data_IF_075506642531
#
_entry.id   IF_075506642531
#
_cell.length_a   1.000
_cell.length_b   1.000
_cell.length_c   1.000
_cell.angle_alpha   90.00
_cell.angle_beta   90.00
_cell.angle_gamma   90.00
#
_symmetry.space_group_name_H-M   'P 1'
#
loop_
_entity.id
_entity.type
_entity.pdbx_description
1 polymer ?
#
# COMPACT_ATOMS: atom_id res chain seq x y z
N UNK A 1 7.03 -13.33 3.01
CA UNK A 1 7.24 -12.32 3.47
C UNK A 1 8.83 -11.67 3.81
N UNK A 2 8.90 -10.62 3.65
CA UNK A 2 10.29 -9.97 3.18
C UNK A 2 10.54 -8.18 4.27
N UNK A 3 11.03 -8.32 5.05
CA UNK A 3 10.95 -6.69 5.94
C UNK A 3 12.13 -6.34 5.53
N UNK A 4 11.85 -4.63 5.16
CA UNK A 4 13.73 -4.23 4.50
C UNK A 4 13.25 -2.84 4.76
N UNK A 5 14.22 -2.23 4.97
CA UNK A 5 14.32 -0.48 5.47
C UNK A 5 14.39 0.37 4.33
N UNK A 6 14.52 -0.19 3.22
CA UNK A 6 15.15 0.66 1.97
C UNK A 6 14.38 -0.36 0.75
N UNK A 7 14.23 0.29 -0.12
CA UNK A 7 14.05 -0.60 -1.50
C UNK A 7 15.27 -1.30 -2.50
N UNK A 8 16.51 -0.98 -1.54
CA UNK A 8 17.89 -1.02 -2.78
C UNK A 8 18.37 -2.04 -3.09
N UNK A 9 18.14 -3.36 -2.65
CA UNK A 9 17.95 -4.98 -2.82
C UNK A 9 16.74 -5.44 -2.73
N UNK A 10 15.74 -5.06 -3.95
CA UNK A 10 14.39 -5.61 -3.33
C UNK A 10 14.20 -6.06 -5.46
N UNK A 11 14.07 -6.57 -5.28
CA UNK A 11 13.38 -7.18 -7.15
C UNK A 11 12.01 -7.22 -6.86
N UNK A 12 11.67 -6.56 -8.04
CA UNK A 12 10.13 -6.11 -8.06
C UNK A 12 9.64 -6.97 -9.12
N UNK A 13 8.57 -7.54 -8.73
CA UNK A 13 8.32 -8.50 -10.36
C UNK A 13 6.54 -7.80 -10.20
N UNK A 14 6.03 -8.52 -11.20
CA UNK A 14 4.48 -8.91 -11.44
C UNK A 14 3.29 -9.18 -10.26
N UNK A 15 3.93 -9.69 -9.64
CA UNK A 15 3.76 -10.88 -8.41
C UNK A 15 4.40 -10.12 -7.10
N UNK A 16 5.16 -9.19 -7.00
CA UNK A 16 4.88 -8.45 -5.61
C UNK A 16 3.97 -6.79 -5.46
N UNK A 17 4.13 -7.46 -4.09
CA UNK A 17 3.08 -6.86 -3.16
C UNK A 17 3.68 -6.20 -2.06
N UNK A 18 3.72 -5.00 -2.36
CA UNK A 18 4.53 -3.68 -1.24
C UNK A 18 3.75 -2.96 -0.19
N UNK A 19 4.43 -3.21 0.93
CA UNK A 19 3.68 -2.23 2.16
C UNK A 19 4.70 -1.52 2.94
N UNK A 20 4.41 -0.44 2.65
CA UNK A 20 4.66 0.67 3.76
C UNK A 20 4.19 0.85 4.71
N UNK A 21 4.94 0.65 6.14
CA UNK A 21 4.67 0.86 7.45
C UNK A 21 4.77 2.15 8.08
N UNK A 22 5.11 2.95 6.81
CA UNK A 22 5.31 4.74 7.31
C UNK A 22 4.85 5.63 6.96
N UNK A 23 3.77 6.41 6.62
CA UNK A 23 3.72 7.18 5.68
C UNK A 23 4.31 8.42 5.56
N UNK A 24 4.97 8.92 6.39
CA UNK A 24 5.79 9.90 7.36
C UNK A 24 7.04 9.46 6.65
N UNK A 25 7.71 8.35 6.52
CA UNK A 25 9.18 8.06 6.61
C UNK A 25 9.94 8.78 5.23
N UNK A 26 10.66 9.68 5.78
CA UNK A 26 11.68 10.12 4.82
C UNK A 26 12.32 9.63 3.95
N UNK A 27 12.05 9.87 2.57
CA UNK A 27 12.18 9.37 1.47
C UNK A 27 10.55 8.52 0.74
N UNK A 28 9.74 8.63 1.61
CA UNK A 28 8.90 7.49 1.36
C UNK A 28 8.21 7.71 -0.46
N UNK A 29 8.12 9.21 -0.81
CA UNK A 29 7.78 9.43 -2.38
C UNK A 29 8.49 8.70 -2.97
N UNK A 30 10.05 9.08 -3.06
CA UNK A 30 11.06 8.47 -4.20
C UNK A 30 10.70 7.33 -4.64
N UNK A 31 10.62 6.10 -2.53
CA UNK A 31 10.49 5.21 -2.80
C UNK A 31 9.20 4.36 -3.33
N UNK A 32 7.87 5.50 -3.52
CA UNK A 32 6.46 5.31 -4.17
C UNK A 32 6.97 5.47 -5.72
N UNK A 33 7.34 6.38 -5.78
CA UNK A 33 7.73 6.46 -7.55
C UNK A 33 8.65 5.37 -8.17
N UNK A 34 9.76 4.88 -7.38
CA UNK A 34 10.15 3.47 -7.93
C UNK A 34 9.35 2.17 -8.40
N UNK A 35 8.34 2.12 -6.89
CA UNK A 35 7.31 1.30 -7.52
C UNK A 35 6.32 1.36 -8.34
N UNK A 36 5.77 2.82 -8.21
CA UNK A 36 4.70 3.48 -9.29
C UNK A 36 5.03 3.01 -10.48
N UNK A 37 6.59 2.89 -10.93
CA UNK A 37 7.04 2.88 -12.68
C UNK A 37 7.35 1.24 -12.72
N UNK A 38 7.39 0.17 -11.33
CA UNK A 38 7.44 -0.79 -11.28
C UNK A 38 6.35 -1.52 -11.79
N UNK A 39 6.39 -3.32 -12.13
CA UNK A 39 5.48 -4.39 -12.59
C UNK A 39 4.78 -4.44 -11.27
N UNK A 40 4.83 -3.61 -10.17
CA UNK A 40 4.26 -3.97 -9.00
C UNK A 40 2.89 -4.24 -9.18
N UNK A 41 2.59 -5.75 -8.12
CA UNK A 41 0.94 -5.87 -8.67
C UNK A 41 0.36 -4.79 -7.25
N UNK A 42 0.58 -4.48 -6.44
CA UNK A 42 0.23 -4.03 -5.22
C UNK A 42 1.09 -2.97 -4.42
N UNK A 43 0.42 -2.14 -3.84
CA UNK A 43 1.55 -1.29 -3.07
C UNK A 43 0.58 -0.59 -2.23
N UNK A 44 0.68 -0.65 -0.74
CA UNK A 44 -0.19 -0.05 0.25
C UNK A 44 0.52 0.75 1.11
N UNK A 45 0.17 1.54 1.46
CA UNK A 45 0.64 2.75 2.64
C UNK A 45 -0.35 2.67 4.19
N UNK A 46 0.35 2.24 4.95
CA UNK A 46 -0.21 2.46 6.44
C UNK A 46 -0.32 3.70 6.51
N UNK A 47 -1.73 4.67 7.13
CA UNK A 47 -2.01 5.90 7.49
C UNK A 47 -3.40 5.70 7.75
N UNK A 48 -4.05 6.97 8.25
CA UNK A 48 -5.30 6.94 8.78
C UNK A 48 -6.02 8.38 7.50
N UNK A 49 -7.47 7.49 7.60
CA UNK A 49 -8.34 8.58 6.57
C UNK A 49 -8.59 9.95 7.03
N UNK A 50 -8.05 10.04 7.90
CA UNK A 50 -7.90 11.92 8.29
C UNK A 50 -6.34 12.45 7.59
N UNK A 51 -5.97 11.19 7.17
CA UNK A 51 -3.98 12.08 7.21
C UNK A 51 -3.76 11.68 5.60
N UNK A 52 -3.81 12.64 4.47
CA UNK A 52 -3.17 11.86 3.30
C UNK A 52 -1.90 12.66 3.30
N UNK A 53 -0.65 11.63 3.33
CA UNK A 53 0.59 12.15 3.68
C UNK A 53 1.35 12.94 2.55
N UNK A 54 1.92 13.42 2.87
CA UNK A 54 2.62 14.93 1.86
C UNK A 54 3.38 14.06 0.65
N UNK A 55 3.53 12.82 0.15
CA UNK A 55 4.03 12.24 -1.06
C UNK A 55 3.00 12.23 -1.98
N UNK A 56 1.51 12.60 -1.41
CA UNK A 56 1.23 12.65 -2.76
C UNK A 56 1.15 14.22 -3.78
N UNK A 57 1.47 14.88 -2.71
CA UNK A 57 2.19 16.75 -3.98
C UNK A 57 3.50 16.29 -4.33
N UNK A 58 3.95 15.37 -3.75
CA UNK A 58 5.75 15.17 -4.13
C UNK A 58 5.47 14.24 -5.22
N UNK A 59 4.89 13.23 -5.08
CA UNK A 59 4.35 12.33 -6.54
C UNK A 59 4.01 13.29 -7.91
N UNK A 60 2.71 14.25 -7.41
CA UNK A 60 2.08 14.93 -8.53
C UNK A 60 3.46 15.79 -9.34
N UNK A 61 4.13 16.26 -8.74
CA UNK A 61 5.14 17.03 -9.19
C UNK A 61 6.63 16.23 -9.23
N UNK A 62 6.32 14.90 -9.58
CA UNK A 62 7.25 14.10 -10.14
C UNK A 62 6.86 14.08 -11.49
N UNK A 63 5.28 14.03 -11.66
CA UNK A 63 4.58 13.92 -12.99
C UNK A 63 3.75 12.72 -13.10
N UNK A 64 3.13 12.06 -11.66
CA UNK A 64 1.78 11.00 -11.96
C UNK A 64 1.16 11.33 -11.55
N UNK A 65 0.44 10.88 -11.91
CA UNK A 65 -1.03 11.30 -12.01
C UNK A 65 -2.26 10.53 -11.46
N UNK A 66 -3.48 11.26 -11.89
CA UNK A 66 -4.63 10.27 -10.75
C UNK A 66 -4.54 8.96 -10.78
N UNK A 67 -4.13 8.09 -12.26
CA UNK A 67 -4.29 6.71 -12.16
C UNK A 67 -3.09 6.24 -11.64
N UNK A 68 -2.01 7.00 -11.55
CA UNK A 68 -1.32 6.51 -10.99
C UNK A 68 -1.31 6.06 -8.98
N UNK A 69 -2.37 7.63 -8.53
CA UNK A 69 -2.03 7.66 -7.13
C UNK A 69 -2.93 6.86 -6.79
N UNK A 70 -4.13 6.49 -7.68
CA UNK A 70 -5.19 5.61 -7.32
C UNK A 70 -4.75 3.95 -6.86
N UNK A 71 -3.58 4.30 -7.92
CA UNK A 71 -2.68 2.74 -7.45
C UNK A 71 -2.37 2.19 -5.97
N UNK A 72 -2.27 3.47 -5.14
CA UNK A 72 -1.57 3.50 -4.21
C UNK A 72 -2.90 3.32 -3.17
N UNK A 73 -3.09 2.35 -2.42
CA UNK A 73 -3.92 1.75 -1.30
C UNK A 73 -3.53 2.78 0.42
N UNK A 74 -4.68 3.48 0.35
CA UNK A 74 -4.07 4.92 1.63
C UNK A 74 -5.67 4.68 2.18
N UNK A 75 -5.92 4.50 3.21
CA UNK A 75 -5.24 3.97 4.64
C UNK A 75 -5.30 2.07 4.19
N UNK A 76 -4.57 1.51 4.69
CA UNK A 76 -4.13 0.14 3.97
C UNK A 76 -5.03 -0.96 5.03
N UNK A 77 -5.82 -1.58 4.71
CA UNK A 77 -6.71 -2.74 5.01
C UNK A 77 -7.77 -3.00 4.91
N UNK A 78 -8.49 -4.25 5.22
CA UNK A 78 -9.79 -4.22 4.90
C UNK A 78 -10.59 -3.46 6.05
N UNK A 79 -11.81 -2.52 5.88
CA UNK A 79 -12.61 -2.02 6.86
C UNK A 79 -13.35 -3.29 8.13
N UNK A 80 -12.56 -3.46 8.71
CA UNK A 80 -12.94 -4.51 9.87
C UNK A 80 -13.68 -3.62 10.85
N UNK A 81 -13.29 -2.50 10.83
CA UNK A 81 -13.31 -1.73 12.49
C UNK A 81 -12.77 -1.64 14.04
N UNK A 82 -11.53 -2.80 13.80
CA UNK A 82 -10.71 -2.99 14.86
C UNK A 82 -9.15 -1.76 14.55
N UNK A 83 -9.03 -1.50 15.91
CA UNK A 83 -8.01 -0.81 16.10
C UNK A 83 -6.76 -1.19 17.08
N UNK A 84 -6.77 -2.27 17.35
CA UNK A 84 -5.81 -3.11 17.81
C UNK A 84 -4.17 -3.18 16.84
N UNK A 85 -3.11 -3.04 17.45
CA UNK A 85 -2.11 -3.53 16.55
C UNK A 85 -2.54 -5.02 15.64
N UNK A 86 -3.23 -6.09 16.36
CA UNK A 86 -3.16 -7.45 15.80
C UNK A 86 -4.37 -6.92 14.82
N UNK A 87 -5.39 -6.15 15.03
CA UNK A 87 -6.89 -6.35 14.21
C UNK A 87 -6.34 -5.49 13.09
N UNK A 88 -5.74 -4.55 13.51
CA UNK A 88 -5.06 -3.91 12.05
C UNK A 88 -4.11 -4.78 11.13
N UNK A 89 -3.22 -5.30 11.97
CA UNK A 89 -2.16 -6.68 10.79
C UNK A 89 -3.38 -7.78 10.33
N UNK A 90 -4.03 -8.28 10.60
CA UNK A 90 -5.58 -8.71 10.08
C UNK A 90 -5.77 -8.45 9.03
N UNK A 91 -6.32 -7.09 8.89
CA UNK A 91 -6.85 -6.25 7.60
C UNK A 91 -6.36 -6.23 6.66
N UNK A 92 -4.81 -5.85 7.39
CA UNK A 92 -4.05 -6.30 6.10
C UNK A 92 -3.56 -7.10 5.66
N UNK A 93 -3.38 -7.80 6.30
CA UNK A 93 -2.90 -9.61 5.47
C UNK A 93 -4.21 -9.89 4.68
N UNK A 94 -5.75 -9.94 5.43
CA UNK A 94 -6.92 -10.43 4.65
C UNK A 94 -7.11 -9.45 3.19
N UNK A 95 -6.73 -8.40 3.46
CA UNK A 95 -6.70 -7.68 2.29
C UNK A 95 -5.64 -7.89 1.17
N UNK A 96 -4.35 -8.18 1.23
CA UNK A 96 -3.47 -8.62 0.45
C UNK A 96 -4.51 -10.32 0.14
N UNK A 97 -4.85 -10.96 0.55
CA UNK A 97 -5.34 -12.61 0.41
C UNK A 97 -6.46 -12.26 -0.62
N UNK A 98 -7.08 -11.30 -0.45
CA UNK A 98 -8.53 -10.77 -1.41
C UNK A 98 -7.90 -10.17 -2.15
N UNK A 99 -6.53 -9.37 -2.41
CA UNK A 99 -6.45 -8.66 -3.95
C UNK A 99 -5.52 -9.90 -4.84
N UNK A 100 -5.20 -11.20 -4.00
CA UNK A 100 -4.62 -12.22 -4.71
C UNK A 100 -5.45 -12.89 -5.33
N UNK A 101 -6.85 -13.10 -5.04
CA UNK A 101 -7.84 -13.64 -5.64
C UNK A 101 -8.75 -12.72 -6.47
N UNK A 102 -8.41 -11.84 -6.42
CA UNK A 102 -9.71 -10.58 -7.40
C UNK A 102 -10.75 -10.41 -6.27
N UNK A 103 -10.82 -10.73 -4.96
CA UNK A 103 -12.29 -10.29 -4.53
C UNK A 103 -12.43 -9.53 -3.55
N UNK A 104 -14.01 -8.95 -3.28
CA UNK A 104 -13.98 -8.01 -2.30
C UNK A 104 -14.37 -7.97 -1.41
N UNK A 105 -14.10 -9.09 -1.01
CA UNK A 105 -13.64 -9.43 0.98
C UNK A 105 -15.21 -9.32 1.61
N UNK A 106 -16.20 -9.71 0.92
CA UNK A 106 -17.12 -9.60 2.06
C UNK A 106 -17.66 -11.05 2.52
N UNK A 107 -18.43 -10.74 3.01
CA UNK A 107 -19.09 -12.27 3.27
C UNK A 107 -19.52 -13.10 2.41
N UNK A 108 -19.70 -14.69 2.90
CA UNK A 108 -19.27 -15.65 1.74
C UNK A 108 -20.83 -15.89 1.56
N UNK A 109 -21.75 -15.55 2.61
CA UNK A 109 -23.49 -16.09 2.31
C UNK A 109 -24.22 -14.51 1.46
N UNK A 110 -23.09 -13.90 1.01
CA UNK A 110 -23.87 -12.74 0.05
C UNK A 110 -23.13 -12.30 -1.17
#
# INVERSE_FOLDING_TARGET
>A
MRVARELVDVEIDDETRLVFTDHDAPGIADALAVVLRSPARFVGVMGSRRHVGPYVDELRAKGFGDEDLARIRSPLGLDLGGRSPAEIALSIAAGLVADEHDRAAGWLDR
#
